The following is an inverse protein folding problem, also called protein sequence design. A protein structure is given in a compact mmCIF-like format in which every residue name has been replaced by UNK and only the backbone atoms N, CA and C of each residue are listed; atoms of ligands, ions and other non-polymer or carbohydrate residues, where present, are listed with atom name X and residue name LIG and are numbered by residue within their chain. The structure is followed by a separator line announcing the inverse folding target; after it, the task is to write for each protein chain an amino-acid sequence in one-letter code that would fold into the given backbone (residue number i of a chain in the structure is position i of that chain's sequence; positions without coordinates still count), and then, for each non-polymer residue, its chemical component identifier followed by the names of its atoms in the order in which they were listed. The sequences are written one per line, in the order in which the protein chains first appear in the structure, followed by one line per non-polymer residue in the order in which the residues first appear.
data_IF_718961883922
#
_entry.id   IF_718961883922
#
_cell.length_a   1.000
_cell.length_b   1.000
_cell.length_c   1.000
_cell.angle_alpha   90.00
_cell.angle_beta   90.00
_cell.angle_gamma   90.00
#
_symmetry.space_group_name_H-M   'P 1'
#
loop_
_entity.id
_entity.type
_entity.pdbx_description
1 polymer ?
#
# COMPACT_ATOMS: atom_id res chain seq x y z
N UNK A 1 20.58 -10.44 -7.44
CA UNK A 1 19.63 -9.20 -7.82
C UNK A 1 19.47 -8.66 -6.12
N UNK A 2 18.86 -7.11 -6.38
CA UNK A 2 19.15 -6.12 -5.41
C UNK A 2 17.11 -6.43 -5.42
N UNK A 3 16.74 -5.86 -4.16
CA UNK A 3 15.82 -5.25 -3.33
C UNK A 3 14.58 -4.57 -4.04
N UNK A 4 13.67 -4.35 -4.06
CA UNK A 4 12.76 -3.78 -4.28
C UNK A 4 11.82 -3.19 -3.36
N UNK A 5 11.79 -1.98 -2.55
CA UNK A 5 11.11 -1.38 -1.62
C UNK A 5 9.84 -1.42 -2.27
N UNK A 6 8.66 -1.76 -1.36
CA UNK A 6 6.75 -1.66 -1.88
C UNK A 6 6.20 -0.72 -0.62
N UNK A 7 6.51 0.22 -0.50
CA UNK A 7 5.84 1.36 0.40
C UNK A 7 4.51 1.59 0.28
N UNK A 8 3.11 1.46 0.74
CA UNK A 8 2.10 1.65 1.01
C UNK A 8 0.83 1.69 2.26
N UNK A 9 0.31 2.38 2.14
CA UNK A 9 -0.67 2.75 3.30
C UNK A 9 -1.59 1.62 4.01
N UNK A 10 -2.25 0.67 2.80
CA UNK A 10 -2.69 0.09 3.20
C UNK A 10 -2.62 -1.34 2.33
N UNK A 11 -2.38 -2.59 2.99
CA UNK A 11 -2.59 -3.81 2.31
C UNK A 11 -3.24 -5.01 2.79
N UNK A 12 -4.13 -5.85 1.73
CA UNK A 12 -4.83 -6.69 1.74
C UNK A 12 -4.15 -8.60 1.82
N UNK A 13 -4.05 -8.50 2.19
CA UNK A 13 -3.53 -9.93 2.17
C UNK A 13 -4.66 -11.30 2.34
N UNK A 14 -4.83 -10.79 3.54
CA UNK A 14 -6.18 -11.87 3.77
C UNK A 14 -7.43 -11.04 4.58
N UNK A 15 -8.23 -11.33 4.66
CA UNK A 15 -9.48 -10.17 5.67
C UNK A 15 -9.08 -9.97 7.24
N UNK A 16 -8.56 -11.13 7.37
CA UNK A 16 -8.78 -11.29 9.04
C UNK A 16 -7.63 -10.26 9.12
N UNK A 17 -6.35 -9.80 8.62
CA UNK A 17 -5.23 -9.13 9.37
C UNK A 17 -6.22 -7.53 9.38
N UNK A 18 -7.20 -7.26 8.91
CA UNK A 18 -7.72 -5.83 8.62
C UNK A 18 -7.31 -4.21 8.07
N UNK A 19 -5.66 -4.65 7.55
CA UNK A 19 -5.39 -3.49 7.48
C UNK A 19 -5.23 -2.86 5.84
N UNK A 20 -6.69 -2.84 5.65
CA UNK A 20 -7.05 -2.18 4.31
C UNK A 20 -8.21 -1.90 4.67
N UNK A 21 -9.04 -0.83 3.51
CA UNK A 21 -10.03 -0.27 3.40
C UNK A 21 -10.87 -0.67 1.98
N UNK A 22 -9.91 -0.60 1.09
CA UNK A 22 -10.19 -0.47 -0.41
C UNK A 22 -9.55 -0.99 -2.08
N UNK A 23 -9.64 -0.82 -2.48
CA UNK A 23 -9.11 -1.63 -3.45
C UNK A 23 -7.82 -1.07 -3.87
N UNK A 24 -6.86 0.04 -3.38
CA UNK A 24 -5.53 0.23 -3.19
C UNK A 24 -4.61 -0.97 -2.13
N UNK A 25 -5.50 -1.11 -1.17
CA UNK A 25 -4.95 -2.24 -0.36
C UNK A 25 -4.78 -3.27 -0.72
N UNK A 26 -6.53 -3.94 -1.21
CA UNK A 26 -6.85 -5.17 -2.40
C UNK A 26 -4.77 -5.55 -3.15
N UNK A 27 -4.84 -4.48 -4.03
CA UNK A 27 -3.77 -4.22 -5.58
C UNK A 27 -2.89 -4.40 -4.63
N UNK A 28 -2.03 -3.79 -3.39
CA UNK A 28 -0.91 -3.91 -3.49
C UNK A 28 -0.79 -5.48 -2.34
N UNK A 29 -1.71 -6.18 -1.95
CA UNK A 29 -2.03 -7.50 -1.43
C UNK A 29 -1.32 -8.31 -2.84
N UNK A 30 -1.92 -7.84 -3.57
CA UNK A 30 -2.26 -8.90 -5.04
C UNK A 30 -0.85 -8.76 -5.90
N UNK A 31 -0.10 -7.40 -5.77
CA UNK A 31 1.33 -7.06 -6.28
C UNK A 31 2.10 -8.35 -5.23
N UNK A 32 2.35 -7.92 -3.57
CA UNK A 32 2.93 -8.83 -2.91
C UNK A 32 3.04 -10.59 -3.81
N UNK A 33 1.62 -11.13 -3.75
CA UNK A 33 1.45 -12.38 -3.90
C UNK A 33 2.20 -12.73 -5.54
N UNK A 34 1.98 -11.83 -6.72
CA UNK A 34 2.10 -11.51 -7.55
C UNK A 34 3.73 -11.80 -7.60
N UNK A 35 4.37 -11.06 -6.75
CA UNK A 35 5.66 -10.98 -6.75
C UNK A 35 6.73 -12.27 -6.46
N UNK A 36 6.05 -12.75 -5.36
CA UNK A 36 6.06 -14.18 -4.90
C UNK A 36 6.25 -15.23 -5.59
N UNK A 37 4.85 -14.88 -7.07
CA UNK A 37 4.85 -16.30 -7.51
C UNK A 37 6.12 -16.07 -8.31
N UNK A 38 6.53 -14.48 -8.97
CA UNK A 38 7.28 -13.86 -9.94
C UNK A 38 8.52 -14.40 -10.14
N UNK A 39 9.18 -14.62 -8.50
CA UNK A 39 10.55 -14.89 -7.72
C UNK A 39 11.11 -13.32 -8.03
N UNK A 40 10.48 -12.42 -7.72
CA UNK A 40 10.85 -11.01 -7.73
C UNK A 40 11.20 -10.45 -5.87
N UNK A 41 12.16 -10.03 -6.22
CA UNK A 41 12.82 -9.81 -4.58
C UNK A 41 12.11 -8.78 -4.02
N UNK A 42 10.98 -8.30 -4.03
CA UNK A 42 10.16 -7.15 -3.13
C UNK A 42 9.97 -7.26 -1.72
N UNK A 43 10.16 -6.03 -1.07
CA UNK A 43 9.93 -6.14 0.28
C UNK A 43 8.81 -5.03 0.20
N UNK A 44 7.67 -5.34 1.07
CA UNK A 44 6.65 -4.52 1.27
C UNK A 44 6.98 -3.78 2.96
N UNK A 45 6.31 -2.67 2.61
CA UNK A 45 6.73 -1.98 4.12
C UNK A 45 4.93 -1.38 3.99
N UNK A 46 4.27 -1.39 5.35
CA UNK A 46 3.20 -0.84 5.52
C UNK A 46 2.88 -0.16 7.04
N UNK A 47 1.95 0.39 7.59
CA UNK A 47 1.64 0.69 8.84
C UNK A 47 0.75 -0.63 9.96
N UNK A 48 0.66 -1.10 11.02
CA UNK A 48 -0.13 -1.49 11.24
C UNK A 48 -0.98 -1.05 12.27
N UNK A 49 -2.48 -0.94 11.64
CA UNK A 49 -3.70 -0.31 11.79
C UNK A 49 -4.34 -1.52 13.42
N UNK A 50 -4.34 -1.29 14.38
CA UNK A 50 -4.90 -2.98 15.00
C UNK A 50 -6.03 -2.85 14.91
N UNK A 51 -6.86 -1.40 15.29
CA UNK A 51 -8.34 -1.64 14.94
C UNK A 51 -8.79 -1.52 13.22
N UNK A 52 -7.85 -1.94 12.26
CA UNK A 52 -7.91 -1.58 10.99
C UNK A 52 -9.17 -0.68 10.27
N UNK A 53 -9.70 -1.28 9.35
CA UNK A 53 -11.18 -0.52 8.91
C UNK A 53 -12.60 -0.95 9.86
N UNK A 54 -13.05 -0.05 10.24
CA UNK A 54 -14.59 -0.52 10.83
C UNK A 54 -15.50 -1.55 10.15
N UNK A 55 -15.61 -2.57 11.60
CA UNK A 55 -16.54 -3.76 10.62
C UNK A 55 -18.10 -2.70 10.88
N UNK A 56 -18.14 -3.12 9.96
CA UNK A 56 -20.08 -2.91 9.46
C UNK A 56 -20.48 -3.85 9.93
N UNK A 57 -22.40 -3.75 10.56
CA UNK A 57 -23.01 -4.09 11.54
C UNK A 57 -24.50 -3.57 10.62
N UNK A 58 -25.36 -4.43 10.38
CA UNK A 58 -26.84 -3.82 9.68
C UNK A 58 -27.71 -4.46 10.95
N UNK A 59 -28.17 -3.63 11.59
CA UNK A 59 -29.43 -3.74 12.48
C UNK A 59 -30.71 -4.37 11.80
N UNK A 60 -31.48 -4.81 12.07
CA UNK A 60 -32.88 -5.12 11.40
C UNK A 60 -34.04 -4.09 11.20
N UNK A 61 -33.41 -2.97 11.20
CA UNK A 61 -34.30 -1.46 10.63
C UNK A 61 -33.28 -1.16 9.23
N UNK A 62 -31.81 -2.09 8.91
CA UNK A 62 -31.08 -1.72 7.59
C UNK A 62 -30.23 -0.12 8.32
N UNK A 63 -30.22 0.08 9.68
CA UNK A 63 -29.10 1.18 10.20
C UNK A 63 -27.70 0.23 9.95
N UNK A 64 -26.75 1.31 9.50
CA UNK A 64 -25.28 0.46 10.05
C UNK A 64 -24.92 1.42 10.82
N UNK A 65 -24.08 0.60 11.40
CA UNK A 65 -23.25 0.73 12.86
C UNK A 65 -21.67 0.40 12.63
N UNK A 66 -20.91 0.96 12.98
CA UNK A 66 -19.63 0.32 13.14
C UNK A 66 -18.70 -0.06 14.13
N UNK A 67 -17.88 -1.03 14.65
CA UNK A 67 -17.18 -1.55 15.37
C UNK A 67 -15.69 -1.54 15.24
N UNK A 68 -14.71 -0.90 16.02
CA UNK A 68 -13.01 -1.14 15.59
C UNK A 68 -12.26 -1.60 16.38
N UNK A 69 -12.88 -2.71 16.70
CA UNK A 69 -12.25 -4.19 17.47
C UNK A 69 -10.74 -4.24 17.03
N UNK A 70 -10.09 -3.93 18.29
CA UNK A 70 -8.27 -4.23 17.73
C UNK A 70 -7.82 -5.72 17.62
N UNK A 71 -7.34 -5.98 16.64
CA UNK A 71 -6.66 -7.45 16.57
C UNK A 71 -5.36 -7.65 17.35
N UNK A 72 -4.95 -8.64 17.96
CA UNK A 72 -3.53 -9.01 18.17
C UNK A 72 -2.56 -9.03 17.21
N UNK A 73 -2.01 -8.72 17.03
CA UNK A 73 -0.61 -8.86 15.85
C UNK A 73 -0.56 -10.13 15.97
N UNK A 74 -0.23 -11.06 16.75
CA UNK A 74 0.41 -12.43 17.36
C UNK A 74 -0.49 -13.49 16.74
N UNK A 75 -1.91 -13.32 16.53
CA UNK A 75 -2.47 -14.00 15.64
C UNK A 75 -2.49 -14.32 14.08
N UNK A 76 -1.94 -13.50 13.28
CA UNK A 76 -1.53 -12.93 12.46
C UNK A 76 -0.09 -12.78 12.01
N UNK A 77 1.22 -12.44 12.46
CA UNK A 77 2.07 -11.59 11.97
C UNK A 77 3.16 -12.41 12.78
N UNK A 78 4.08 -12.53 12.45
CA UNK A 78 5.79 -12.50 13.21
C UNK A 78 6.25 -11.48 13.86
N UNK A 79 6.39 -11.87 15.23
CA UNK A 79 7.01 -10.53 15.91
C UNK A 79 8.74 -10.81 15.50
N UNK A 80 9.35 -9.80 14.99
CA UNK A 80 10.47 -9.81 14.83
C UNK A 80 11.68 -9.65 16.16
N UNK A 81 10.81 -9.10 16.95
CA UNK A 81 11.55 -8.51 18.23
C UNK A 81 12.32 -7.31 18.07
N UNK A 82 12.11 -6.88 16.78
CA UNK A 82 13.21 -5.32 16.55
C UNK A 82 11.84 -3.86 16.90
N UNK A 83 12.26 -3.27 17.84
CA UNK A 83 12.09 -1.70 18.00
C UNK A 83 12.84 -1.17 16.91
N UNK A 84 11.70 -0.10 16.07
CA UNK A 84 12.37 1.05 15.54
C UNK A 84 12.39 2.68 16.88
N UNK A 85 13.09 3.51 16.77
CA UNK A 85 13.20 4.64 16.98
C UNK A 85 13.35 5.97 16.06
N UNK A 86 12.44 6.67 16.28
CA UNK A 86 12.08 8.25 15.28
C UNK A 86 11.90 8.87 15.94
N UNK A 87 13.02 10.28 16.05
CA UNK A 87 12.21 11.58 16.24
C UNK A 87 10.95 12.03 16.39
N UNK A 88 10.00 12.54 16.70
CA UNK A 88 8.74 13.21 16.23
C UNK A 88 8.41 14.13 17.44
N UNK A 89 7.70 14.83 17.35
CA UNK A 89 6.92 15.45 18.27
C UNK A 89 8.02 15.76 19.36
N UNK A 90 9.20 16.53 19.11
CA UNK A 90 10.12 16.61 20.30
C UNK A 90 10.27 16.14 20.74
N UNK A 91 9.97 14.59 20.41
CA UNK A 91 10.39 13.23 21.66
C UNK A 91 10.63 12.25 20.20
N UNK A 92 10.88 10.78 21.27
CA UNK A 92 11.23 9.52 20.24
C UNK A 92 9.52 8.74 20.40
N UNK A 93 9.00 8.38 19.11
CA UNK A 93 8.12 7.30 18.55
C UNK A 93 8.74 6.06 18.87
N UNK A 94 8.34 5.22 19.32
CA UNK A 94 8.78 3.29 19.01
C UNK A 94 8.21 3.14 18.24
N UNK A 95 8.42 2.07 17.53
CA UNK A 95 7.53 0.81 16.62
C UNK A 95 8.16 -0.07 17.03
N UNK A 96 7.06 -1.37 17.25
CA UNK A 96 7.38 -2.56 17.02
C UNK A 96 7.54 -2.86 16.13
N UNK A 97 8.57 -3.80 15.05
CA UNK A 97 8.33 -5.02 13.86
C UNK A 97 7.60 -5.98 13.94
N UNK A 98 7.06 -5.96 13.22
CA UNK A 98 6.23 -7.12 12.58
C UNK A 98 6.49 -7.56 11.37
N UNK A 99 6.02 -9.04 11.10
CA UNK A 99 6.15 -9.31 9.36
C UNK A 99 5.36 -10.41 9.24
N UNK A 100 4.94 -10.77 8.15
CA UNK A 100 4.36 -11.80 7.27
C UNK A 100 5.23 -12.78 6.39
N UNK A 101 5.73 -13.54 6.47
CA UNK A 101 6.61 -13.98 4.81
C UNK A 101 5.38 -14.36 3.81
N UNK A 102 4.93 -13.62 2.67
CA UNK A 102 4.23 -14.33 1.38
C UNK A 102 4.69 -15.13 0.53
N UNK A 103 4.57 -16.30 0.55
CA UNK A 103 5.28 -17.04 0.04
C UNK A 103 4.19 -17.52 -1.52
N UNK A 104 4.91 -17.67 -2.39
CA UNK A 104 4.50 -18.04 -4.02
C UNK A 104 4.52 -19.60 -3.81
N UNK A 105 3.85 -20.01 -5.40
CA UNK A 105 4.02 -21.08 -5.54
C UNK A 105 5.28 -21.85 -6.23
N UNK A 106 6.57 -21.05 -6.30
CA UNK A 106 7.70 -21.50 -6.70
C UNK A 106 8.32 -21.80 -5.05
N UNK A 107 7.85 -21.30 -4.01
CA UNK A 107 8.17 -21.21 -2.85
C UNK A 107 9.33 -20.09 -2.80
N UNK A 108 9.44 -19.30 -3.40
CA UNK A 108 10.03 -17.97 -3.43
C UNK A 108 8.99 -17.23 -2.02
N UNK A 109 9.59 -16.34 -1.39
CA UNK A 109 9.35 -15.65 -0.11
C UNK A 109 9.24 -13.81 -0.45
N UNK A 110 7.92 -13.38 -0.43
CA UNK A 110 8.55 -11.99 -0.35
C UNK A 110 8.04 -11.55 1.20
N UNK A 111 8.92 -10.45 2.35
CA UNK A 111 8.40 -10.14 3.45
C UNK A 111 7.09 -9.04 3.41
N UNK A 112 6.51 -8.70 4.00
CA UNK A 112 5.69 -7.52 4.41
C UNK A 112 6.15 -7.37 5.80
N UNK A 113 6.77 -5.97 6.06
CA UNK A 113 7.20 -5.63 7.64
C UNK A 113 5.72 -4.63 7.85
N UNK A 114 5.38 -4.45 9.13
CA UNK A 114 4.12 -3.69 9.75
C UNK A 114 4.93 -2.77 11.15
N UNK A 115 4.96 -1.50 11.03
CA UNK A 115 5.55 -0.77 12.12
C UNK A 115 4.21 -0.25 12.90
N UNK A 116 4.43 -0.85 13.76
CA UNK A 116 3.52 -0.91 15.18
C UNK A 116 3.70 0.31 16.26
N UNK A 117 2.88 1.30 16.23
CA UNK A 117 2.93 2.45 17.55
C UNK A 117 2.59 2.29 18.79
N UNK A 118 1.45 0.86 18.79
CA UNK A 118 1.25 0.34 20.08
C UNK A 118 2.02 -0.63 21.34
N UNK A 119 3.11 0.67 21.43
CA UNK A 119 3.99 1.00 22.49
C UNK A 119 4.26 1.11 23.58
N UNK A 120 4.17 0.67 25.02
CA UNK A 120 4.23 0.71 26.19
C UNK A 120 5.27 2.53 26.53
N UNK A 121 6.31 2.36 25.79
CA UNK A 121 7.47 3.78 25.91
C UNK A 121 6.42 4.89 25.40
N UNK A 122 5.43 4.84 24.74
CA UNK A 122 4.93 6.12 23.37
C UNK A 122 3.71 6.36 25.01
N UNK A 123 3.43 7.66 24.29
CA UNK A 123 2.31 8.50 24.89
C UNK A 123 1.26 7.67 24.15
N UNK A 124 0.05 8.52 24.74
CA UNK A 124 -1.75 7.55 24.64
C UNK A 124 -1.47 7.84 23.14
N UNK A 125 -1.60 9.03 23.06
CA UNK A 125 -1.41 10.09 21.59
C UNK A 125 -0.22 9.02 20.60
N UNK A 126 0.59 9.02 20.77
CA UNK A 126 1.43 7.98 19.73
C UNK A 126 1.13 6.62 19.49
N UNK A 127 0.29 6.20 20.50
CA UNK A 127 0.05 5.12 20.61
C UNK A 127 -1.42 5.03 19.30
N UNK A 128 -2.01 5.86 19.18
CA UNK A 128 -3.18 5.50 18.73
C UNK A 128 -2.92 6.02 17.37
N UNK A 129 -1.42 6.34 16.49
CA UNK A 129 -1.42 6.79 15.36
C UNK A 129 -1.94 5.29 14.60
N UNK A 130 -1.18 4.53 15.33
CA UNK A 130 -1.62 2.66 14.59
C UNK A 130 -3.04 2.49 15.01
N UNK A 131 -3.86 3.09 15.70
CA UNK A 131 -4.81 2.49 15.35
C UNK A 131 -5.92 2.47 14.23
N UNK A 132 -6.16 3.48 13.47
CA UNK A 132 -7.27 3.46 12.14
C UNK A 132 -6.50 3.69 11.19
N UNK A 133 -6.64 2.72 9.83
CA UNK A 133 -6.40 3.31 8.80
C UNK A 133 -7.56 4.24 8.47
N UNK A 134 -6.58 5.75 7.95
CA UNK A 134 -7.65 6.65 7.19
C UNK A 134 -8.73 7.47 8.25
N UNK A 135 -7.89 7.31 9.46
CA UNK A 135 -8.61 7.52 11.10
C UNK A 135 -8.40 9.08 11.40
N UNK A 136 -8.74 9.84 11.80
CA UNK A 136 -8.12 10.87 12.60
C UNK A 136 -7.74 12.19 12.40
N UNK A 137 -7.51 13.41 12.55
CA UNK A 137 -7.37 14.65 11.63
C UNK A 137 -5.77 14.80 10.36
N UNK A 138 -5.68 15.98 10.39
CA UNK A 138 -4.47 15.76 9.26
C UNK A 138 -3.34 15.42 10.05
N UNK A 139 -3.49 15.93 11.28
CA UNK A 139 -2.62 15.92 12.75
C UNK A 139 -2.26 14.64 12.71
N UNK A 140 -3.04 13.90 12.74
CA UNK A 140 -2.44 12.29 13.10
C UNK A 140 -2.02 11.70 11.39
N UNK A 141 -2.66 12.11 10.57
CA UNK A 141 -2.21 11.44 8.69
C UNK A 141 -1.08 12.04 8.75
N UNK A 142 -0.48 12.89 8.79
CA UNK A 142 0.49 13.39 8.63
C UNK A 142 1.92 12.58 9.61
N UNK A 143 1.66 12.85 10.89
CA UNK A 143 2.43 11.32 11.32
C UNK A 143 2.63 10.37 11.35
N UNK A 144 1.05 9.29 10.72
CA UNK A 144 1.02 8.40 10.06
C UNK A 144 1.86 8.58 8.86
N UNK A 145 2.03 9.03 7.42
CA UNK A 145 2.94 9.33 6.82
C UNK A 145 4.25 9.51 6.77
N UNK A 146 4.75 10.28 8.09
CA UNK A 146 5.67 10.42 8.46
C UNK A 146 6.58 8.69 8.77
N UNK A 147 5.97 8.58 9.71
CA UNK A 147 6.20 6.60 10.14
C UNK A 147 6.32 6.20 8.99
N UNK A 148 5.03 5.90 7.94
CA UNK A 148 5.74 5.10 6.67
C UNK A 148 6.72 5.80 5.97
N UNK A 149 6.78 6.54 5.55
CA UNK A 149 7.72 6.85 4.83
C UNK A 149 9.52 6.90 5.71
N UNK A 150 9.40 7.35 6.03
CA UNK A 150 10.56 8.13 7.25
C UNK A 150 11.02 6.83 7.91
N UNK A 151 9.77 6.25 9.11
CA UNK A 151 10.28 4.78 9.68
C UNK A 151 10.18 4.15 8.47
N UNK A 152 9.66 3.87 7.27
CA UNK A 152 9.96 2.25 5.88
C UNK A 152 11.26 2.70 6.01
N UNK A 153 12.33 3.85 5.70
CA UNK A 153 13.71 3.61 5.09
C UNK A 153 14.33 3.55 6.01
N UNK A 154 14.23 3.67 7.34
CA UNK A 154 14.83 3.59 8.98
C UNK A 154 14.59 2.31 9.08
N UNK A 155 13.58 1.61 8.70
CA UNK A 155 13.35 0.14 9.09
C UNK A 155 14.32 -0.52 8.46
N UNK A 156 14.33 -0.73 6.76
CA UNK A 156 15.58 -0.96 5.76
C UNK A 156 16.50 -1.06 6.12
N UNK A 157 16.98 -0.03 6.99
CA UNK A 157 17.97 0.53 7.00
C UNK A 157 18.95 -0.65 8.43
N UNK A 158 17.92 -0.49 9.55
CA UNK A 158 17.74 -1.32 10.31
C UNK A 158 17.83 -2.76 10.23
N UNK A 159 17.33 -3.43 8.83
CA UNK A 159 17.63 -4.42 8.51
C UNK A 159 18.63 -4.66 7.10
N UNK A 160 19.28 -4.32 7.49
CA UNK A 160 20.71 -3.69 6.27
C UNK A 160 20.27 -4.20 5.26
N UNK A 161 19.16 -3.55 4.58
CA UNK A 161 18.49 -4.28 3.34
C UNK A 161 19.29 -2.98 2.43
N UNK A 162 19.97 -3.48 1.14
CA UNK A 162 19.97 -2.58 0.14
C UNK A 162 19.21 -1.88 -1.05
N UNK A 163 18.16 -1.48 -1.61
CA UNK A 163 17.61 -1.05 -2.11
C UNK A 163 18.24 -1.23 -3.91
N UNK A 164 17.98 -1.28 -4.48
CA UNK A 164 18.00 -1.28 -6.22
C UNK A 164 16.67 -0.11 -6.50
N UNK A 165 15.30 -0.23 -5.89
CA UNK A 165 14.40 0.53 -6.42
C UNK A 165 13.56 0.54 -5.19
N UNK A 166 12.72 1.85 -5.69
CA UNK A 166 11.54 2.29 -4.03
C UNK A 166 10.54 2.18 -5.08
N UNK A 167 9.25 1.85 -4.71
CA UNK A 167 7.55 1.83 -5.41
C UNK A 167 7.34 2.52 -4.13
N UNK A 168 6.78 3.50 -4.35
CA UNK A 168 5.59 4.20 -3.41
C UNK A 168 4.22 4.19 -4.45
N UNK A 169 3.50 3.04 -3.40
CA UNK A 169 1.79 3.27 -3.82
C UNK A 169 1.24 4.29 -3.15
N UNK A 170 0.83 5.36 -4.05
CA UNK A 170 -0.02 6.52 -3.65
C UNK A 170 1.09 7.72 -2.39
N UNK A 171 0.35 8.95 -2.70
CA UNK A 171 1.21 9.92 -2.09
C UNK A 171 1.14 9.62 -0.29
N UNK A 172 0.34 8.85 0.33
CA UNK A 172 0.50 8.48 1.86
C UNK A 172 2.48 8.20 2.17
N UNK A 173 3.28 7.79 1.14
CA UNK A 173 4.48 7.59 1.23
C UNK A 173 5.61 8.73 0.64
N UNK A 174 5.28 9.77 0.49
CA UNK A 174 5.81 10.99 -0.26
C UNK A 174 7.26 11.02 0.97
N UNK A 175 7.05 11.39 2.22
CA UNK A 175 7.82 11.30 3.04
C UNK A 175 9.31 10.40 3.25
N UNK A 176 9.09 9.45 2.86
CA UNK A 176 10.17 8.45 2.03
C UNK A 176 11.68 9.01 1.39
N UNK A 177 10.60 9.76 0.34
CA UNK A 177 11.77 10.96 -1.10
C UNK A 177 12.34 11.50 -0.15
N UNK A 178 12.03 12.31 0.54
CA UNK A 178 12.47 13.33 1.93
C UNK A 178 13.71 13.16 2.33
N UNK A 179 13.08 11.47 3.39
CA UNK A 179 14.15 11.13 3.92
C UNK A 179 15.77 10.10 3.36
N UNK A 180 15.25 10.33 2.03
CA UNK A 180 16.55 9.80 0.89
C UNK A 180 17.40 11.26 0.61
N UNK A 181 16.58 11.89 0.09
CA UNK A 181 17.24 13.46 0.11
C UNK A 181 18.16 13.82 1.61
N UNK A 182 17.64 13.56 2.28
CA UNK A 182 18.43 14.41 3.96
C UNK A 182 19.47 13.25 4.03
N UNK A 183 19.48 12.03 3.74
CA UNK A 183 20.29 10.92 3.33
C UNK A 183 21.44 10.98 2.59
N UNK A 184 21.47 12.09 1.87
CA UNK A 184 22.00 12.58 0.60
C UNK A 184 22.19 11.94 -0.87
N UNK A 185 20.88 11.66 -0.84
CA UNK A 185 20.06 11.08 -2.49
C UNK A 185 20.34 12.51 -2.93
N UNK A 186 20.28 12.37 -4.72
CA UNK A 186 20.36 13.90 -5.46
C UNK A 186 19.01 13.53 -6.02
N UNK A 187 18.70 14.37 -6.64
CA UNK A 187 16.85 14.35 -7.53
C UNK A 187 17.14 13.54 -8.87
N UNK A 188 18.30 12.61 -9.19
CA UNK A 188 18.92 12.22 -10.15
C UNK A 188 18.72 10.98 -9.41
N UNK A 189 19.37 10.72 -7.98
CA UNK A 189 19.18 9.07 -7.72
C UNK A 189 17.69 8.78 -7.66
N UNK A 190 16.93 10.29 -7.38
CA UNK A 190 15.14 9.52 -6.98
C UNK A 190 15.12 9.41 -7.87
N UNK A 191 15.04 9.76 -9.68
CA UNK A 191 14.41 9.53 -10.32
C UNK A 191 15.28 8.22 -11.55
N UNK A 192 16.23 7.57 -11.19
CA UNK A 192 16.82 6.32 -11.62
C UNK A 192 16.32 5.70 -10.57
N UNK A 193 15.78 5.75 -9.26
CA UNK A 193 15.15 4.20 -8.63
C UNK A 193 14.00 4.71 -7.80
N UNK A 194 13.63 5.35 -8.22
CA UNK A 194 11.65 5.61 -7.05
C UNK A 194 10.74 5.30 -8.39
N UNK A 195 9.61 4.79 -8.21
CA UNK A 195 8.23 4.93 -9.28
C UNK A 195 7.22 5.36 -8.00
N UNK A 196 6.99 6.26 -8.76
CA UNK A 196 5.60 6.61 -7.67
C UNK A 196 4.21 6.07 -8.77
N UNK A 197 3.44 5.61 -7.93
CA UNK A 197 1.97 5.18 -8.92
C UNK A 197 0.84 6.16 -8.29
N UNK A 198 0.12 6.97 -8.94
CA UNK A 198 -0.95 7.50 -8.82
C UNK A 198 -2.22 6.76 -9.05
N UNK A 199 -3.31 6.72 -7.95
CA UNK A 199 -4.63 6.16 -7.65
C UNK A 199 -5.81 6.70 -8.60
N UNK A 200 -5.92 7.98 -8.03
CA UNK A 200 -6.85 8.83 -7.59
C UNK A 200 -6.45 10.24 -8.70
N UNK A 201 -8.28 10.35 -9.56
CA UNK A 201 -8.21 10.81 -10.56
C UNK A 201 -8.99 12.23 -10.19
N UNK A 202 -8.98 12.66 -9.31
CA UNK A 202 -9.61 13.51 -8.63
C UNK A 202 -8.91 14.24 -7.70
N UNK A 203 -8.68 15.71 -7.45
CA UNK A 203 -8.29 16.64 -6.30
C UNK A 203 -8.58 16.06 -5.02
N UNK A 204 -10.07 16.07 -4.52
CA UNK A 204 -10.28 15.53 -3.57
C UNK A 204 -9.40 14.15 -2.66
N UNK A 205 -9.49 13.46 -3.89
CA UNK A 205 -8.91 12.36 -2.92
C UNK A 205 -7.39 12.15 -2.69
N UNK A 206 -6.23 13.69 -2.22
CA UNK A 206 -4.90 13.68 -2.27
C UNK A 206 -5.22 13.95 -0.88
N UNK A 207 -4.25 13.35 0.31
CA UNK A 207 -3.91 14.26 0.86
C UNK A 207 -3.23 15.49 0.89
N UNK A 208 -3.52 16.49 1.97
CA UNK A 208 -2.91 17.93 1.70
C UNK A 208 -2.97 18.68 3.07
N UNK A 209 -1.75 18.85 3.48
CA UNK A 209 -1.38 19.41 4.43
C UNK A 209 -0.94 20.54 4.54
N UNK A 210 -1.02 21.82 5.63
CA UNK A 210 -0.69 23.00 5.82
C UNK A 210 1.04 22.81 6.33
N UNK A 211 1.68 23.80 5.62
CA UNK A 211 3.06 23.96 5.54
C UNK A 211 3.38 23.96 6.40
N UNK A 212 3.22 24.48 7.75
CA UNK A 212 3.75 24.48 9.25
C UNK A 212 3.49 23.23 10.23
N UNK A 213 1.92 22.69 9.65
CA UNK A 213 2.69 21.03 10.51
C UNK A 213 3.59 20.42 9.59
N UNK A 214 4.03 20.43 8.03
CA UNK A 214 5.03 19.57 7.33
C UNK A 214 5.98 19.91 8.20
N UNK A 215 6.21 21.34 8.37
CA UNK A 215 7.71 21.86 8.66
C UNK A 215 7.98 21.15 10.54
N UNK A 216 6.54 21.40 10.77
CA UNK A 216 6.66 20.75 12.65
C UNK A 216 7.17 19.54 12.69
N UNK A 217 6.45 18.86 11.48
CA UNK A 217 6.80 17.24 11.47
C UNK A 217 8.20 16.45 11.14
N UNK A 218 8.58 17.24 9.93
CA UNK A 218 10.12 17.25 9.37
C UNK A 218 11.25 17.80 9.38
N UNK A 219 10.87 18.68 10.35
CA UNK A 219 11.77 19.62 10.66
C UNK A 219 12.78 20.08 9.40
N UNK A 220 14.05 20.10 9.41
CA UNK A 220 15.34 20.38 8.30
C UNK A 220 14.92 19.29 7.34
N UNK A 221 14.34 18.32 6.91
CA UNK A 221 14.29 17.32 6.01
C UNK A 221 13.18 17.54 4.83
N UNK A 222 12.44 18.84 5.12
CA UNK A 222 11.72 19.87 4.80
C UNK A 222 12.31 20.59 3.16
N UNK A 223 12.53 20.13 2.23
CA UNK A 223 13.79 21.05 0.92
C UNK A 223 12.92 22.72 1.24
N UNK A 224 13.94 23.86 1.03
CA UNK A 224 13.24 25.06 0.83
C UNK A 224 12.14 25.06 -0.63
N UNK A 225 13.26 24.46 -1.37
CA UNK A 225 11.91 24.37 -2.86
C UNK A 225 10.69 23.67 -2.89
N UNK A 226 10.72 22.70 -1.62
CA UNK A 226 9.26 21.82 -1.62
C UNK A 226 7.68 22.77 -2.25
N UNK A 227 7.73 23.82 -1.90
CA UNK A 227 6.53 24.44 -2.23
C UNK A 227 6.23 24.77 -3.57
N UNK A 228 7.84 25.50 -4.29
CA UNK A 228 7.74 25.53 -5.62
C UNK A 228 7.45 24.15 -6.62
N UNK A 229 8.16 22.85 -5.99
CA UNK A 229 7.89 21.89 -6.77
C UNK A 229 6.27 21.41 -6.86
N UNK A 230 5.38 21.89 -5.36
CA UNK A 230 3.81 21.32 -5.54
C UNK A 230 3.44 22.48 -6.24
N UNK A 231 3.56 23.46 -6.51
CA UNK A 231 3.51 24.69 -7.95
C UNK A 231 3.36 24.19 -9.25
N UNK A 232 4.67 23.89 -9.86
CA UNK A 232 5.38 23.17 -10.99
C UNK A 232 4.82 22.02 -11.17
N UNK A 233 4.29 21.09 -10.10
CA UNK A 233 3.58 19.93 -9.94
C UNK A 233 2.28 19.78 -10.77
N UNK A 234 2.10 21.03 -10.79
CA UNK A 234 0.47 21.90 -11.48
C UNK A 234 -0.55 21.95 -10.66
N UNK A 235 -0.07 22.02 -9.42
CA UNK A 235 -1.11 21.94 -8.10
C UNK A 235 -2.03 22.96 -8.44
N UNK A 236 -3.65 22.63 -8.29
CA UNK A 236 -4.62 23.08 -8.36
C UNK A 236 -4.61 24.47 -7.60
N UNK A 237 -4.19 24.45 -6.49
CA UNK A 237 -4.16 25.92 -5.32
C UNK A 237 -2.84 26.48 -5.07
N UNK A 238 -1.89 26.57 -5.96
CA UNK A 238 -0.95 27.00 -5.91
C UNK A 238 -0.21 26.89 -4.86
N UNK A 239 0.24 25.42 -4.44
CA UNK A 239 0.63 25.20 -3.48
C UNK A 239 0.30 26.14 -2.14
N UNK A 240 -0.73 26.11 -1.88
CA UNK A 240 -1.42 27.19 -0.84
C UNK A 240 -1.19 25.73 0.54
N UNK A 241 -1.69 24.53 0.40
CA UNK A 241 -0.84 23.43 0.97
C UNK A 241 0.31 22.63 0.77
N UNK A 242 0.82 21.58 1.26
CA UNK A 242 1.34 21.01 0.61
C UNK A 242 0.51 19.80 0.17
N UNK A 243 0.32 19.25 -0.98
CA UNK A 243 -0.42 17.92 -1.39
C UNK A 243 0.82 17.37 -1.54
N UNK A 244 0.89 16.01 -1.07
CA UNK A 244 1.14 15.05 -1.18
C UNK A 244 2.15 14.22 -2.11
N UNK A 245 0.90 14.30 -3.66
CA UNK A 245 0.92 13.32 -5.02
C UNK A 245 1.57 14.66 -5.47
N UNK A 246 1.70 15.99 -5.30
CA UNK A 246 1.85 16.75 -6.14
C UNK A 246 3.67 17.12 -5.93
N UNK A 247 3.70 16.89 -4.35
CA UNK A 247 5.45 16.84 -4.08
C UNK A 247 5.81 15.73 -4.73
N UNK A 248 4.99 14.39 -4.56
CA UNK A 248 5.83 13.04 -4.94
C UNK A 248 6.01 13.65 -6.61
N UNK A 249 5.03 13.88 -7.00
CA UNK A 249 5.41 14.04 -8.60
C UNK A 249 6.63 14.61 -8.92
N UNK A 250 6.36 16.25 -7.87
CA UNK A 250 7.63 17.18 -8.43
C UNK A 250 8.91 16.77 -7.68
N UNK A 251 8.93 15.54 -7.05
CA UNK A 251 10.43 15.06 -6.53
C UNK A 251 10.88 13.82 -7.64
N UNK A 252 10.05 12.88 -8.26
CA UNK A 252 10.74 11.92 -9.05
C UNK A 252 9.87 12.21 -10.65
N UNK A 253 10.35 11.71 -11.80
CA UNK A 253 9.82 12.17 -12.99
C UNK A 253 9.15 11.08 -13.61
N UNK A 254 9.23 9.86 -12.74
CA UNK A 254 8.57 8.24 -12.95
C UNK A 254 7.89 8.24 -12.33
N UNK A 255 6.68 8.54 -13.37
CA UNK A 255 4.92 8.25 -12.61
C UNK A 255 4.32 7.09 -13.30
N UNK A 256 3.12 6.49 -12.65
CA UNK A 256 1.97 6.35 -13.81
C UNK A 256 1.01 5.99 -13.21
N UNK A 257 -0.06 5.90 -13.73
CA UNK A 257 -1.25 5.53 -13.46
C UNK A 257 -1.82 4.01 -13.12
N UNK A 258 -2.99 4.03 -12.99
CA UNK A 258 -3.37 2.66 -13.05
C UNK A 258 -4.50 1.44 -13.81
N UNK A 259 -4.40 2.73 -15.33
CA UNK A 259 -4.88 2.23 -16.60
C UNK A 259 -5.08 3.39 -17.56
N UNK A 260 -5.42 3.14 -19.21
CA UNK A 260 -5.20 3.51 -20.09
C UNK A 260 -5.49 5.47 -20.07
N UNK A 261 -6.73 5.10 -19.45
CA UNK A 261 -8.15 6.14 -19.24
C UNK A 261 -7.40 7.06 -17.70
N UNK A 262 -7.15 6.67 -16.95
CA UNK A 262 -6.74 7.02 -15.78
C UNK A 262 -5.29 7.88 -16.00
N UNK A 263 -4.59 7.34 -17.22
CA UNK A 263 -2.95 8.03 -16.98
C UNK A 263 -3.36 9.40 -17.95
N UNK A 264 -4.85 9.12 -19.15
CA UNK A 264 -5.14 10.57 -19.65
C UNK A 264 -5.62 11.78 -18.68
N UNK A 265 -6.58 11.15 -17.89
CA UNK A 265 -6.59 12.46 -16.37
C UNK A 265 -5.76 12.39 -15.52
N UNK A 266 -4.91 11.97 -15.09
CA UNK A 266 -3.67 12.02 -14.36
C UNK A 266 -2.64 13.03 -15.40
N UNK A 267 -2.20 12.39 -16.65
CA UNK A 267 -1.33 14.20 -16.95
C UNK A 267 -2.39 14.94 -17.16
N UNK A 268 -3.72 15.30 -17.23
CA UNK A 268 -4.10 16.53 -16.96
C UNK A 268 -4.33 17.04 -15.39
N UNK A 269 -3.55 16.30 -14.56
CA UNK A 269 -3.60 16.59 -13.38
C UNK A 269 -1.90 17.36 -13.32
N UNK A 270 -1.36 16.65 -13.59
CA UNK A 270 -0.18 16.91 -13.18
C UNK A 270 1.09 17.75 -14.08
N UNK A 271 0.55 18.22 -14.72
CA UNK A 271 1.26 19.84 -15.54
C UNK A 271 1.94 18.79 -16.51
N UNK A 272 3.09 19.04 -17.27
CA UNK A 272 3.71 18.57 -18.48
C UNK A 272 4.21 17.29 -17.97
N UNK A 273 4.00 16.77 -16.54
CA UNK A 273 5.06 14.97 -16.19
C UNK A 273 3.76 14.21 -17.00
N UNK A 274 5.03 13.15 -17.72
CA UNK A 274 4.51 11.88 -18.71
C UNK A 274 3.95 11.03 -17.64
N UNK A 275 2.76 10.56 -17.94
CA UNK A 275 2.42 9.53 -16.53
C UNK A 275 1.92 8.11 -17.24
N UNK A 276 2.86 7.27 -17.10
CA UNK A 276 2.86 5.78 -18.00
C UNK A 276 1.06 5.00 -17.37
N UNK A 277 0.77 4.54 -18.14
CA UNK A 277 -0.50 3.68 -18.01
C UNK A 277 -0.17 1.96 -17.47
N UNK A 278 0.41 1.90 -16.37
CA UNK A 278 0.29 0.39 -15.68
C UNK A 278 -1.16 0.11 -15.08
N UNK A 279 -1.84 -1.08 -16.60
CA UNK A 279 -3.52 -1.42 -15.90
C UNK A 279 -3.28 -2.55 -14.86
N UNK A 280 -3.98 -2.52 -13.89
CA UNK A 280 -4.40 -2.75 -12.46
C UNK A 280 -4.79 -4.33 -13.19
N UNK A 281 -3.55 -5.23 -12.33
CA UNK A 281 -4.07 -6.75 -12.53
C UNK A 281 -5.03 -6.84 -11.38
N UNK A 282 -5.41 -8.34 -10.95
CA UNK A 282 -5.17 -9.27 -9.82
C UNK A 282 -4.83 -10.84 -9.37
N UNK A 283 -4.18 -11.41 -8.27
CA UNK A 283 -3.88 -12.37 -8.52
C UNK A 283 -4.74 -13.69 -8.66
N UNK A 284 -4.13 -14.10 -9.71
CA UNK A 284 -5.36 -14.83 -10.42
C UNK A 284 -5.91 -16.31 -9.43
N UNK A 285 -4.94 -17.13 -8.61
CA UNK A 285 -5.11 -17.62 -8.06
C UNK A 285 -5.87 -17.01 -6.73
N UNK A 286 -5.69 -15.76 -5.84
CA UNK A 286 -6.51 -15.83 -5.02
C UNK A 286 -7.93 -15.60 -5.28
N UNK A 287 -7.99 -14.66 -6.32
CA UNK A 287 -9.32 -14.33 -6.89
C UNK A 287 -10.17 -16.07 -7.73
N UNK A 288 -9.44 -16.76 -8.22
CA UNK A 288 -10.51 -18.18 -8.83
C UNK A 288 -10.77 -18.75 -7.17
N UNK A 289 -11.87 -18.94 -7.71
CA UNK A 289 -12.88 -19.85 -6.38
C UNK A 289 -12.17 -21.51 -6.15
N UNK A 290 -12.13 -22.44 -5.36
CA UNK A 290 -11.43 -23.33 -5.03
C UNK A 290 -12.25 -24.17 -6.49
N UNK A 291 -13.50 -24.41 -6.72
CA UNK A 291 -14.42 -25.18 -7.93
C UNK A 291 -13.81 -24.75 -9.45
N UNK A 292 -13.75 -23.31 -9.30
CA UNK A 292 -12.99 -22.93 -10.34
C UNK A 292 -11.64 -24.09 -11.41
N UNK A 293 -10.82 -23.80 -9.98
CA UNK A 293 -9.23 -24.03 -10.04
C UNK A 293 -9.69 -25.82 -10.14
N UNK A 294 -10.32 -26.02 -9.34
CA UNK A 294 -10.48 -27.80 -9.80
C UNK A 294 -10.81 -27.70 -11.01
N UNK A 295 -11.65 -27.10 -11.96
CA UNK A 295 -11.68 -27.21 -13.38
C UNK A 295 -10.33 -26.95 -14.17
N UNK A 296 -10.09 -26.15 -13.89
CA UNK A 296 -8.74 -25.66 -14.27
C UNK A 296 -7.31 -26.39 -14.49
N UNK A 297 -7.00 -26.87 -12.83
CA UNK A 297 -6.26 -27.93 -13.24
C UNK A 297 -6.18 -29.24 -14.01
N UNK A 298 -7.33 -29.67 -14.27
CA UNK A 298 -7.94 -31.19 -15.01
C UNK A 298 -7.64 -30.01 -16.70
N UNK A 299 -8.37 -29.30 -16.92
CA UNK A 299 -8.48 -28.44 -18.38
C UNK A 299 -7.68 -27.55 -18.81
N UNK A 300 -6.99 -26.74 -17.76
CA UNK A 300 -6.04 -25.32 -17.72
C UNK A 300 -4.61 -26.16 -17.57
N UNK A 301 -3.68 -27.07 -17.84
CA UNK A 301 -2.28 -26.79 -17.27
C UNK A 301 -1.44 -26.13 -17.08
N UNK A 302 -0.93 -25.80 -15.98
CA UNK A 302 0.03 -24.85 -15.62
C UNK A 302 -0.85 -23.03 -15.51
N UNK A 303 -1.67 -23.09 -15.47
CA UNK A 303 -2.52 -22.14 -15.46
C UNK A 303 -2.32 -20.96 -14.09
N UNK A 304 -2.07 -21.70 -13.25
CA UNK A 304 -1.01 -21.46 -11.77
C UNK A 304 -0.07 -20.76 -12.12
N UNK A 305 1.17 -21.28 -12.60
CA UNK A 305 1.94 -20.61 -13.15
C UNK A 305 2.46 -19.72 -14.02
N UNK A 306 1.31 -19.45 -14.59
CA UNK A 306 1.34 -18.83 -16.00
C UNK A 306 -0.10 -18.76 -16.34
N UNK A 307 -0.47 -17.32 -15.89
CA UNK A 307 -2.00 -16.55 -16.10
C UNK A 307 -2.53 -16.80 -17.26
N UNK A 308 -1.61 -16.18 -18.65
CA UNK A 308 -1.90 -16.79 -19.92
C UNK A 308 -2.70 -17.71 -20.31
N UNK A 309 -2.88 -19.38 -19.82
CA UNK A 309 -3.75 -20.07 -19.91
C UNK A 309 -4.81 -19.24 -19.69
N UNK A 310 -5.53 -18.75 -18.56
CA UNK A 310 -6.60 -17.98 -18.45
C UNK A 310 -7.36 -17.67 -19.94
N UNK A 311 -6.91 -17.53 -20.66
CA UNK A 311 -6.85 -16.71 -22.13
C UNK A 311 -7.68 -18.10 -22.87
N UNK A 312 -7.26 -19.09 -22.75
CA UNK A 312 -7.61 -20.39 -23.37
C UNK A 312 -9.07 -20.83 -22.57
N UNK A 313 -9.61 -20.26 -22.02
CA UNK A 313 -10.44 -20.51 -20.92
C UNK A 313 -12.04 -20.86 -21.97
N UNK A 314 -12.02 -20.09 -23.02
CA UNK A 314 -13.33 -20.41 -24.32
C UNK A 314 -13.24 -22.00 -24.46
N UNK A 315 -12.61 -22.74 -24.60
CA UNK A 315 -12.31 -24.24 -24.94
C UNK A 315 -12.88 -25.11 -24.27
N UNK A 316 -13.36 -24.41 -22.90
CA UNK A 316 -13.51 -25.04 -21.32
C UNK A 316 -15.72 -25.58 -21.82
N UNK A 317 -16.43 -26.84 -21.97
CA UNK A 317 -17.22 -26.84 -22.05
C UNK A 317 -18.71 -26.17 -21.04
N UNK A 318 -19.32 -25.93 -21.72
CA UNK A 318 -20.54 -25.18 -20.86
C UNK A 318 -21.04 -25.95 -20.01
N UNK A 319 -21.04 -27.28 -19.94
CA UNK A 319 -21.21 -28.10 -19.06
C UNK A 319 -20.93 -28.36 -17.73
N UNK A 320 -19.00 -28.03 -18.04
CA UNK A 320 -18.74 -28.44 -17.41
C UNK A 320 -18.15 -26.64 -16.44
N UNK A 321 -18.61 -25.45 -16.71
CA UNK A 321 -18.89 -24.46 -16.46
C UNK A 321 -19.68 -24.35 -15.37
N UNK A 322 -21.04 -24.54 -15.83
CA UNK A 322 -22.42 -24.64 -15.58
C UNK A 322 -22.03 -25.51 -14.02
N UNK A 323 -22.11 -26.61 -14.03
CA UNK A 323 -21.38 -27.41 -13.22
C UNK A 323 -21.07 -26.92 -11.91
N UNK A 324 -19.40 -26.26 -12.32
CA UNK A 324 -18.46 -25.68 -11.00
C UNK A 324 -19.25 -24.26 -10.68
N UNK A 325 -19.91 -23.47 -11.89
CA UNK A 325 -20.92 -22.80 -11.32
C UNK A 325 -21.89 -22.53 -10.06
N UNK A 326 -22.63 -23.91 -10.58
CA UNK A 326 -23.89 -24.29 -9.21
C UNK A 326 -23.19 -24.66 -8.07
N UNK A 327 -21.98 -25.44 -7.91
CA UNK A 327 -21.18 -25.82 -6.70
C UNK A 327 -20.87 -24.87 -6.01
N UNK A 328 -20.36 -24.06 -6.96
CA UNK A 328 -19.88 -22.13 -6.05
C UNK A 328 -21.60 -21.83 -6.11
N UNK A 329 -22.05 -21.14 -6.60
CA UNK A 329 -23.55 -20.79 -5.93
C UNK A 329 -24.38 -21.89 -4.70
N UNK A 330 -24.12 -23.36 -4.80
CA UNK A 330 -24.12 -24.36 -3.41
C UNK A 330 -23.88 -23.37 -2.19
N UNK A 331 -22.28 -23.60 -2.83
CA UNK A 331 -21.43 -22.78 -1.11
C UNK A 331 -21.91 -21.50 -0.55
N UNK A 332 -21.94 -20.16 -2.10
CA UNK A 332 -22.54 -19.63 -1.28
C UNK A 332 -23.78 -19.39 -0.68
N UNK A 333 -25.11 -20.16 -1.21
CA UNK A 333 -26.13 -20.00 -0.13
C UNK A 333 -25.66 -20.89 1.21
N UNK A 334 -24.36 -21.38 1.36
CA UNK A 334 -25.15 -22.06 3.05
C UNK A 334 -23.85 -20.88 3.53
N UNK A 335 -22.97 -20.23 3.22
CA UNK A 335 -22.40 -19.01 4.02
C UNK A 335 -22.89 -17.92 4.16
N UNK A 336 -24.02 -17.66 3.28
CA UNK A 336 -25.09 -16.48 3.42
C UNK A 336 -26.73 -16.73 4.54
N UNK A 337 -26.68 -18.38 4.44
CA UNK A 337 -27.48 -18.98 5.30
C UNK A 337 -27.14 -18.58 7.34
#
# INVERSE_FOLDING_TARGET
MGHVGYFTAEIGLWSELHTYSGGLGVLAGDHVKSAADAEIDLIGVTLLYREGYGRQHIDQDGNQSESFAAIDPADHLIDTGLELMLPLDETTIYSRIWKVEVVGITGHVVPVYFLDTHHPKNSEYHRVLGARLYGGDDEVRIRQEYLLGVGGLRLLNLLRIELDGLHLNEGHCTFALLELLNKGWTREDLDKKVLFTTHTPVPAGHDRFNWDSVKAVLGDMLPEDAKQLVIDAGDPENGEKCSMSHLAVGLVNKVNAVSNLNAIVASGMYGENHIHPITNGVHHITWTSPTMAELYDDQLPNWQSDPTQLAYSGKLSDEDLLAAREKNRSIFRELVK
#
